data_IF_055101164441
#
_entry.id   IF_055101164441
#
_cell.length_a   1.000
_cell.length_b   1.000
_cell.length_c   1.000
_cell.angle_alpha   90.00
_cell.angle_beta   90.00
_cell.angle_gamma   90.00
#
_symmetry.space_group_name_H-M   'P 1'
#
loop_
_entity.id
_entity.type
_entity.pdbx_description
1 polymer ?
#
# COMPACT_ATOMS: atom_id res chain seq x y z
N UNK A 1 18.55 -14.56 -7.41
CA UNK A 1 17.95 -13.71 -8.07
C UNK A 1 16.58 -15.24 -8.53
N UNK A 2 15.30 -14.17 -6.89
CA UNK A 2 14.33 -14.87 -6.60
C UNK A 2 12.63 -14.98 -7.68
N UNK A 3 12.97 -15.63 -8.32
CA UNK A 3 11.51 -15.51 -9.56
C UNK A 3 10.42 -15.82 -8.77
N UNK A 4 9.82 -14.84 -9.63
CA UNK A 4 8.13 -14.70 -9.33
C UNK A 4 7.24 -14.88 -10.32
N UNK A 5 5.93 -15.31 -9.79
CA UNK A 5 4.59 -15.52 -10.94
C UNK A 5 4.49 -14.18 -11.75
N UNK A 6 4.77 -13.95 -12.88
CA UNK A 6 4.43 -12.46 -13.32
C UNK A 6 5.53 -11.82 -13.65
N UNK A 7 7.01 -12.42 -13.87
CA UNK A 7 7.57 -11.96 -14.57
C UNK A 7 8.19 -12.26 -15.82
N UNK A 8 8.54 -11.25 -16.64
CA UNK A 8 8.96 -11.58 -17.81
C UNK A 8 10.16 -11.94 -18.19
N UNK A 9 10.16 -13.09 -18.94
CA UNK A 9 11.53 -13.92 -19.48
C UNK A 9 11.44 -13.71 -20.76
N UNK A 10 13.25 -13.79 -21.07
CA UNK A 10 13.40 -13.81 -22.50
C UNK A 10 13.56 -15.24 -23.10
N UNK A 11 12.77 -16.08 -24.05
CA UNK A 11 12.80 -17.02 -23.79
C UNK A 11 13.14 -17.99 -25.32
N UNK A 12 13.84 -19.03 -25.03
CA UNK A 12 13.94 -19.78 -27.07
C UNK A 12 13.13 -20.80 -27.00
N UNK A 13 12.16 -20.86 -27.26
CA UNK A 13 11.46 -21.79 -27.74
C UNK A 13 11.74 -23.25 -28.69
N UNK A 14 13.07 -22.93 -29.23
CA UNK A 14 13.60 -24.20 -29.75
C UNK A 14 14.94 -24.77 -28.83
N UNK A 15 15.04 -24.36 -27.90
CA UNK A 15 16.16 -24.80 -26.38
C UNK A 15 15.52 -24.99 -25.42
N UNK A 16 13.94 -24.56 -25.36
CA UNK A 16 13.20 -24.58 -24.11
C UNK A 16 14.01 -23.90 -22.95
N UNK A 17 15.07 -22.94 -22.88
CA UNK A 17 15.55 -22.40 -22.35
C UNK A 17 15.23 -20.55 -21.60
N UNK A 18 15.09 -20.18 -20.63
CA UNK A 18 14.61 -18.55 -20.14
C UNK A 18 15.79 -18.50 -19.82
N UNK A 19 16.48 -17.11 -20.59
CA UNK A 19 18.13 -16.97 -20.10
C UNK A 19 17.98 -15.49 -19.28
N UNK A 20 17.21 -14.54 -19.17
CA UNK A 20 16.72 -13.59 -18.89
C UNK A 20 15.67 -12.94 -18.01
N UNK A 21 15.52 -12.16 -17.19
CA UNK A 21 14.27 -11.33 -16.91
C UNK A 21 14.46 -9.80 -17.31
N UNK A 22 13.24 -9.88 -18.52
CA UNK A 22 13.51 -8.61 -18.64
C UNK A 22 12.74 -7.46 -17.93
N UNK A 23 13.08 -6.42 -17.73
CA UNK A 23 12.20 -5.54 -16.87
C UNK A 23 11.00 -4.61 -17.41
N UNK A 24 9.77 -4.77 -16.89
CA UNK A 24 8.87 -4.38 -17.63
C UNK A 24 8.52 -2.98 -17.13
N UNK A 25 8.47 -1.73 -17.65
CA UNK A 25 8.85 -0.32 -17.62
C UNK A 25 7.21 -0.09 -16.82
N UNK A 26 6.33 -0.86 -18.04
CA UNK A 26 4.57 -0.30 -17.18
C UNK A 26 4.87 -0.87 -15.66
N UNK A 27 5.05 -1.73 -15.22
CA UNK A 27 4.78 -2.39 -13.90
C UNK A 27 5.69 -1.07 -13.01
N UNK A 28 6.92 -0.25 -13.35
CA UNK A 28 7.40 0.07 -12.30
C UNK A 28 6.78 1.51 -12.48
N UNK A 29 5.99 2.22 -13.21
CA UNK A 29 5.04 3.40 -13.41
C UNK A 29 3.91 2.97 -12.19
N UNK A 30 3.71 1.69 -11.32
CA UNK A 30 2.61 2.04 -10.42
C UNK A 30 3.30 2.57 -8.76
N UNK A 31 2.87 3.96 -8.80
CA UNK A 31 3.72 5.01 -8.29
C UNK A 31 3.60 4.61 -6.97
N UNK A 32 5.07 4.13 -6.70
CA UNK A 32 5.77 4.18 -4.58
C UNK A 32 5.44 5.12 -4.78
N UNK A 33 4.80 5.95 -4.22
CA UNK A 33 4.87 7.25 -4.08
C UNK A 33 5.28 7.38 -2.28
N UNK A 34 6.73 8.09 -2.41
CA UNK A 34 7.39 8.80 -1.11
C UNK A 34 6.39 9.12 -0.15
N UNK A 35 6.19 8.88 1.23
CA UNK A 35 4.77 9.14 2.08
C UNK A 35 4.30 10.56 1.70
N UNK A 36 3.73 11.46 1.42
CA UNK A 36 3.57 13.25 1.34
C UNK A 36 3.59 13.44 2.98
N UNK A 37 4.10 14.42 3.14
CA UNK A 37 4.27 14.76 4.25
C UNK A 37 3.06 15.90 4.99
N UNK A 38 1.91 15.22 4.76
CA UNK A 38 0.89 15.74 6.39
C UNK A 38 0.62 15.57 7.12
N UNK A 39 0.32 15.77 7.65
CA UNK A 39 -0.40 16.25 9.03
C UNK A 39 -1.77 16.27 9.41
N UNK A 40 -2.61 15.50 10.92
CA UNK A 40 -3.94 15.64 10.97
C UNK A 40 -4.39 17.16 10.72
N UNK A 41 -3.47 17.86 11.39
CA UNK A 41 -3.67 19.25 11.74
C UNK A 41 -4.14 20.31 10.17
N UNK A 42 -3.68 19.64 9.50
CA UNK A 42 -3.66 19.82 7.74
C UNK A 42 -5.56 20.09 7.47
N UNK A 43 -6.03 19.26 8.35
CA UNK A 43 -7.53 18.23 7.89
C UNK A 43 -8.84 19.11 8.66
N UNK A 44 -9.52 19.94 8.62
CA UNK A 44 -10.27 20.54 9.59
C UNK A 44 -11.49 19.56 9.63
N UNK A 45 -12.41 19.96 10.81
CA UNK A 45 -13.89 19.49 10.79
C UNK A 45 -13.53 17.57 10.72
N UNK A 46 -12.79 17.13 10.91
CA UNK A 46 -12.93 15.29 10.61
C UNK A 46 -12.83 14.67 11.96
N UNK A 47 -12.16 15.69 12.74
CA UNK A 47 -11.54 15.04 14.17
C UNK A 47 -11.86 13.39 14.66
N UNK A 48 -13.02 13.31 15.16
CA UNK A 48 -14.28 12.04 15.40
C UNK A 48 -13.59 10.91 14.59
N UNK A 49 -13.66 11.46 12.73
CA UNK A 49 -12.81 10.53 11.96
C UNK A 49 -11.60 10.37 12.16
N UNK A 50 -10.72 10.94 12.02
CA UNK A 50 -9.44 10.59 11.95
C UNK A 50 -9.16 9.77 13.48
N UNK A 51 -9.29 10.02 14.74
CA UNK A 51 -9.47 9.38 15.78
C UNK A 51 -9.92 7.42 15.49
N UNK A 52 -10.97 7.51 14.94
CA UNK A 52 -11.17 6.15 14.54
C UNK A 52 -10.44 5.38 13.88
N UNK A 53 -9.85 6.42 13.29
CA UNK A 53 -8.51 5.78 12.07
C UNK A 53 -7.21 5.43 12.72
N UNK A 54 -7.44 6.39 13.40
CA UNK A 54 -6.25 6.36 14.40
C UNK A 54 -5.99 4.86 14.92
N UNK A 55 -7.53 4.60 15.69
CA UNK A 55 -7.32 3.57 16.34
C UNK A 55 -7.45 2.15 15.51
N UNK A 56 -8.20 2.42 14.24
CA UNK A 56 -8.20 1.85 13.73
C UNK A 56 -6.73 1.03 13.32
N UNK A 57 -5.58 2.15 12.93
CA UNK A 57 -4.82 1.71 11.89
C UNK A 57 -3.28 1.88 12.83
N UNK A 58 -3.43 2.95 13.68
CA UNK A 58 -2.05 2.80 14.42
C UNK A 58 -2.02 2.11 15.74
N UNK A 59 -3.44 1.88 16.23
CA UNK A 59 -3.22 1.27 17.54
C UNK A 59 -2.25 -0.40 17.57
N UNK A 60 -2.89 -0.80 16.72
CA UNK A 60 -2.32 -2.23 16.35
C UNK A 60 -0.72 -2.51 16.00
N UNK A 61 -0.62 -1.72 15.41
CA UNK A 61 1.23 -1.31 15.35
C UNK A 61 1.62 -0.81 16.25
N UNK A 62 1.53 -0.02 16.84
CA UNK A 62 2.12 0.63 18.20
C UNK A 62 2.11 -0.32 19.55
N UNK A 63 1.01 -0.92 19.64
CA UNK A 63 0.71 -1.91 20.64
C UNK A 63 0.37 -3.22 20.35
N UNK A 64 1.06 -4.04 19.44
CA UNK A 64 0.87 -5.19 19.10
C UNK A 64 0.51 -6.17 20.01
N UNK A 65 1.70 -6.37 21.33
CA UNK A 65 1.25 -7.05 22.79
C UNK A 65 0.18 -7.31 23.26
N UNK A 66 -0.82 -5.93 23.13
CA UNK A 66 -1.80 -5.58 23.93
C UNK A 66 -3.36 -6.18 22.90
N UNK A 67 -2.67 -6.67 21.63
CA UNK A 67 -3.69 -7.23 20.53
C UNK A 67 -3.49 -8.47 20.98
N UNK A 68 -2.38 -9.03 21.26
CA UNK A 68 -1.88 -10.13 21.08
C UNK A 68 -2.30 -11.11 22.37
N UNK A 69 -2.40 -10.03 23.71
CA UNK A 69 -2.86 -10.82 24.78
C UNK A 69 -4.64 -11.05 25.19
N UNK A 70 -5.03 -10.11 24.56
CA UNK A 70 -6.49 -9.75 24.26
C UNK A 70 -6.86 -10.99 23.21
N UNK A 71 -6.38 -11.61 22.45
CA UNK A 71 -6.54 -12.35 21.78
C UNK A 71 -7.10 -11.43 20.36
N UNK A 72 -6.86 -10.24 20.21
CA UNK A 72 -8.00 -9.33 19.37
C UNK A 72 -7.06 -9.50 17.46
N UNK A 73 -7.72 -9.93 16.88
CA UNK A 73 -7.55 -9.63 15.54
C UNK A 73 -7.23 -8.31 15.06
N UNK A 74 -5.94 -7.72 14.77
CA UNK A 74 -5.84 -6.54 13.87
C UNK A 74 -6.63 -5.99 12.75
N UNK A 75 -7.45 -4.54 12.88
CA UNK A 75 -8.01 -4.61 11.45
C UNK A 75 -7.30 -4.74 10.18
N UNK A 76 -7.10 -5.71 9.11
CA UNK A 76 -6.69 -5.65 7.63
C UNK A 76 -7.06 -4.41 7.18
N UNK A 77 -7.92 -3.77 6.97
CA UNK A 77 -8.79 -2.64 5.77
C UNK A 77 -9.52 -1.70 6.64
N UNK A 78 -9.44 -0.57 6.17
CA UNK A 78 -10.53 0.97 6.47
C UNK A 78 -11.36 1.19 5.27
N UNK A 79 -12.63 1.12 4.90
CA UNK A 79 -13.44 1.26 3.94
C UNK A 79 -14.09 3.15 4.54
N UNK A 80 -13.50 3.87 3.77
CA UNK A 80 -13.73 5.63 3.74
C UNK A 80 -14.78 6.06 2.98
N UNK A 81 -16.18 6.07 3.06
CA UNK A 81 -17.10 6.28 2.82
C UNK A 81 -17.69 7.88 2.49
N UNK A 82 -18.74 8.38 1.60
CA UNK A 82 -19.23 9.68 1.70
C UNK A 82 -18.97 10.27 0.78
N UNK A 83 -19.71 11.96 0.71
CA UNK A 83 -19.85 12.53 -0.57
C UNK A 83 -18.31 12.52 -1.52
N UNK A 84 -18.37 12.85 -2.25
CA UNK A 84 -17.02 13.25 -3.15
C UNK A 84 -16.63 14.53 -2.23
N UNK A 85 -15.45 15.04 -2.23
CA UNK A 85 -14.87 16.47 -1.96
C UNK A 85 -14.77 16.62 -0.34
N UNK A 86 -14.93 15.65 -0.15
CA UNK A 86 -14.86 15.17 1.86
C UNK A 86 -13.59 15.24 2.46
N UNK A 87 -12.47 15.16 1.61
CA UNK A 87 -11.12 14.70 2.09
C UNK A 87 -10.75 13.20 2.40
N UNK A 88 -11.37 12.32 2.20
CA UNK A 88 -10.54 11.22 2.03
C UNK A 88 -9.76 10.34 1.59
N UNK A 89 -8.97 10.73 0.51
CA UNK A 89 -7.99 10.99 0.29
C UNK A 89 -6.92 11.53 0.91
N UNK A 90 -7.26 12.90 1.34
CA UNK A 90 -6.01 13.57 2.16
C UNK A 90 -6.16 12.76 3.51
N UNK A 91 -6.98 12.32 4.19
CA UNK A 91 -7.21 11.53 5.66
C UNK A 91 -5.96 10.01 5.00
N UNK A 92 -6.41 9.57 4.25
CA UNK A 92 -5.45 8.36 3.63
C UNK A 92 -3.76 8.40 4.07
N UNK A 93 -3.81 9.77 3.24
CA UNK A 93 -2.33 10.33 2.82
C UNK A 93 -1.82 10.83 4.58
N UNK A 94 -2.63 11.43 5.42
CA UNK A 94 -2.25 11.78 6.32
C UNK A 94 -1.70 10.88 7.95
N UNK A 95 -2.50 10.04 7.71
CA UNK A 95 -2.53 8.66 8.13
C UNK A 95 -1.18 7.59 8.05
N UNK A 96 -1.08 7.82 6.81
CA UNK A 96 0.49 6.92 6.21
C UNK A 96 1.87 7.77 6.60
N UNK A 97 1.21 9.38 6.39
CA UNK A 97 2.38 10.08 7.33
C UNK A 97 2.73 9.99 8.87
N UNK A 98 1.50 9.73 10.01
CA UNK A 98 1.16 9.82 11.11
C UNK A 98 1.64 7.99 11.33
N UNK A 99 1.76 7.32 10.48
CA UNK A 99 2.23 6.02 11.38
C UNK A 99 3.17 5.92 10.86
N UNK A 100 3.98 6.41 10.02
CA UNK A 100 5.91 6.13 9.46
C UNK A 100 5.98 7.48 10.46
N UNK A 101 5.60 8.28 10.79
CA UNK A 101 6.69 9.27 12.13
C UNK A 101 6.26 8.60 13.62
N UNK A 102 5.27 7.62 13.72
CA UNK A 102 5.05 7.04 14.75
C UNK A 102 5.99 5.66 15.00
N UNK A 103 6.17 4.93 13.71
CA UNK A 103 7.08 3.57 13.47
C UNK A 103 8.37 3.98 13.81
N UNK A 104 8.80 5.07 13.06
CA UNK A 104 10.07 5.62 12.95
C UNK A 104 10.62 5.82 14.29
N UNK A 105 9.90 6.71 14.99
CA UNK A 105 10.32 6.79 16.56
C UNK A 105 9.60 5.39 17.47
N UNK A 106 9.35 5.15 17.45
CA UNK A 106 9.54 3.43 18.38
C UNK A 106 10.58 2.41 17.74
N UNK A 107 10.86 2.54 16.51
CA UNK A 107 12.09 1.46 16.26
C UNK A 107 13.14 2.35 16.11
N UNK A 108 13.26 3.45 15.77
CA UNK A 108 15.07 4.15 16.25
C UNK A 108 15.28 4.27 14.84
N UNK A 109 14.94 3.61 13.35
CA UNK A 109 15.45 3.55 12.30
C UNK A 109 13.90 3.96 11.37
N UNK A 110 14.96 4.73 10.23
CA UNK A 110 13.89 5.62 9.52
C UNK A 110 13.86 4.20 8.48
N UNK A 111 12.57 3.69 9.18
CA UNK A 111 11.72 2.77 8.61
C UNK A 111 10.96 3.60 7.41
N UNK A 112 11.27 3.13 5.48
CA UNK A 112 10.83 3.61 4.70
C UNK A 112 9.54 2.97 4.57
N UNK A 113 8.19 3.83 4.98
CA UNK A 113 7.21 3.62 5.37
C UNK A 113 6.85 4.20 3.45
N UNK A 114 5.62 3.02 2.83
CA UNK A 114 5.47 2.93 1.62
C UNK A 114 3.73 3.09 1.09
N UNK A 115 3.72 4.43 0.81
CA UNK A 115 2.11 4.77 0.34
C UNK A 115 2.21 4.25 -1.25
N UNK A 116 0.93 3.26 -1.47
CA UNK A 116 0.55 2.83 -3.04
C UNK A 116 -0.32 3.48 -3.04
N UNK A 117 -0.60 4.17 -4.07
CA UNK A 117 -1.30 5.48 -4.57
C UNK A 117 -2.55 4.64 -5.63
N UNK A 118 -3.25 3.94 -6.04
CA UNK A 118 -4.10 3.25 -6.97
C UNK A 118 -5.59 3.87 -7.51
N UNK A 119 -5.62 4.32 -8.51
CA UNK A 119 -6.93 4.81 -8.48
C UNK A 119 -7.55 3.87 -9.46
N UNK A 120 -8.73 3.53 -9.22
CA UNK A 120 -9.59 2.37 -10.03
C UNK A 120 -9.70 2.69 -11.05
N UNK A 121 -9.51 3.72 -12.23
CA UNK A 121 -9.44 3.83 -13.68
C UNK A 121 -8.04 3.19 -13.78
N UNK A 122 -7.01 3.80 -13.07
CA UNK A 122 -5.61 2.89 -13.72
C UNK A 122 -5.76 1.20 -13.35
N UNK A 123 -6.48 0.84 -13.00
CA UNK A 123 -6.86 -0.75 -12.71
C UNK A 123 -7.24 -1.61 -14.08
N UNK A 124 -8.31 -0.33 -14.73
CA UNK A 124 -9.15 -0.62 -15.69
C UNK A 124 -8.30 -1.01 -17.08
N UNK A 125 -7.96 -1.93 -17.56
CA UNK A 125 -7.43 -2.40 -19.25
C UNK A 125 -8.67 -3.12 -19.91
N UNK A 126 -8.42 -2.95 -20.99
CA UNK A 126 -9.29 -3.25 -22.50
C UNK A 126 -9.29 -4.68 -22.67
N UNK A 127 -7.56 -5.29 -22.14
CA UNK A 127 -7.54 -6.75 -22.60
C UNK A 127 -7.60 -7.76 -21.48
N UNK A 128 -8.77 -8.48 -21.31
CA UNK A 128 -9.10 -9.58 -20.43
C UNK A 128 -7.94 -10.11 -19.88
N UNK A 129 -7.93 -10.16 -18.97
CA UNK A 129 -6.87 -10.67 -18.13
C UNK A 129 -5.48 -10.26 -17.37
N UNK A 130 -5.05 -8.85 -18.37
CA UNK A 130 -4.37 -7.68 -17.74
C UNK A 130 -4.84 -7.40 -16.24
N UNK A 131 -5.99 -6.69 -16.20
CA UNK A 131 -6.31 -6.26 -14.84
C UNK A 131 -6.58 -7.05 -13.52
N UNK A 132 -6.60 -8.42 -13.63
CA UNK A 132 -6.28 -9.30 -12.61
C UNK A 132 -5.19 -9.31 -12.64
N UNK A 133 -3.53 -9.29 -13.46
CA UNK A 133 -2.50 -9.65 -13.27
C UNK A 133 -1.80 -8.24 -12.41
N UNK A 134 -2.68 -6.81 -13.35
CA UNK A 134 -2.43 -5.78 -12.51
C UNK A 134 -2.22 -5.91 -11.30
N UNK A 135 -3.53 -6.32 -10.48
CA UNK A 135 -3.83 -6.46 -8.99
C UNK A 135 -3.08 -7.21 -8.22
N UNK A 136 -2.49 -7.88 -8.83
CA UNK A 136 -1.44 -9.35 -8.48
C UNK A 136 -0.36 -8.89 -8.42
N UNK A 137 0.05 -8.09 -9.01
CA UNK A 137 1.24 -7.55 -8.97
C UNK A 137 1.33 -6.37 -8.15
N UNK A 138 0.74 -5.73 -7.49
CA UNK A 138 0.53 -4.55 -6.77
C UNK A 138 0.53 -5.10 -5.59
N UNK A 139 -0.35 -6.52 -5.05
CA UNK A 139 -0.10 -7.13 -3.91
C UNK A 139 1.26 -7.66 -3.78
N UNK A 140 2.13 -8.52 -5.08
CA UNK A 140 3.16 -8.42 -4.68
C UNK A 140 4.51 -7.50 -4.51
N UNK A 141 4.36 -6.65 -5.30
CA UNK A 141 5.11 -5.40 -4.49
C UNK A 141 4.74 -5.08 -3.03
N UNK A 142 3.75 -4.96 -2.96
CA UNK A 142 3.18 -4.45 -0.94
C UNK A 142 3.25 -6.21 -0.40
N UNK A 143 4.31 -6.83 -1.11
CA UNK A 143 5.08 -8.13 0.16
C UNK A 143 6.31 -8.09 0.44
N UNK A 144 6.88 -7.13 -0.60
CA UNK A 144 8.44 -6.57 -0.55
C UNK A 144 9.11 -6.64 0.14
#
# INVERSE_FOLDING_TARGET
>A
LRLRAGDSLLVDSRSNYAFERIPKSEVEELVLEEVPDIDYDSIGGLAGQIENIRDAVELPYLHPDVFVEHELKPPKGVLLYGPPGCGKTMIAKAVASSLAKKVSQKTGEEGRSYFLNIKGPELLNKYVGETERHIRLVFQRARE
#
